data_IF_389222147746
#
_entry.id   IF_389222147746
#
_cell.length_a   1.000
_cell.length_b   1.000
_cell.length_c   1.000
_cell.angle_alpha   90.00
_cell.angle_beta   90.00
_cell.angle_gamma   90.00
#
_symmetry.space_group_name_H-M   'P 1'
#
loop_
_entity.id
_entity.type
_entity.pdbx_description
1 polymer ?
#
# COMPACT_ATOMS: atom_id res chain seq x y z
N UNK A 1 -5.71 25.50 6.37
CA UNK A 1 -6.83 24.63 5.10
C UNK A 1 -5.90 23.72 4.81
N UNK A 2 -7.09 22.50 5.16
CA UNK A 2 -6.35 21.25 4.63
C UNK A 2 -8.03 20.62 4.14
N UNK A 3 -7.77 19.99 3.27
CA UNK A 3 -8.66 19.38 2.16
C UNK A 3 -8.43 17.56 2.45
N UNK A 4 -9.16 16.98 3.11
CA UNK A 4 -9.38 15.72 2.61
C UNK A 4 -10.39 14.69 2.19
N UNK A 5 -9.61 14.14 1.40
CA UNK A 5 -11.01 13.15 0.09
C UNK A 5 -10.72 12.18 1.24
N UNK A 6 -12.02 11.73 1.79
CA UNK A 6 -12.13 10.02 2.09
C UNK A 6 -12.22 9.30 0.72
N UNK A 7 -12.05 7.94 1.71
CA UNK A 7 -12.09 6.90 0.68
C UNK A 7 -13.40 6.05 0.38
N UNK A 8 -14.48 6.35 0.93
CA UNK A 8 -15.64 5.75 1.07
C UNK A 8 -16.60 6.90 0.20
N UNK A 9 -16.25 7.87 -0.11
CA UNK A 9 -16.83 8.70 -1.28
C UNK A 9 -16.45 9.46 -2.20
N UNK A 10 -16.19 9.27 -3.30
CA UNK A 10 -16.01 10.33 -4.20
C UNK A 10 -16.65 11.54 -4.81
N UNK A 11 -17.73 12.14 -3.91
CA UNK A 11 -18.80 12.49 -4.13
C UNK A 11 -18.54 14.20 -2.97
N UNK A 12 -17.98 13.63 -1.48
CA UNK A 12 -17.96 14.39 -0.64
C UNK A 12 -16.78 14.24 0.24
N UNK A 13 -16.00 15.81 0.03
CA UNK A 13 -14.42 16.02 0.85
C UNK A 13 -15.18 16.99 1.83
N UNK A 14 -13.79 16.56 3.29
CA UNK A 14 -14.07 17.43 4.32
C UNK A 14 -12.94 18.32 3.97
N UNK A 15 -13.33 19.37 4.16
CA UNK A 15 -12.16 20.83 4.60
C UNK A 15 -12.33 21.10 6.16
N UNK A 16 -11.13 21.27 6.15
CA UNK A 16 -10.83 21.44 7.88
C UNK A 16 -9.81 22.88 7.42
N UNK A 17 -10.69 23.72 8.70
CA UNK A 17 -9.99 24.97 8.87
C UNK A 17 -9.20 25.08 9.90
N UNK A 18 -8.20 25.54 10.29
CA UNK A 18 -7.07 25.38 11.39
C UNK A 18 -6.81 26.74 11.39
N UNK A 19 -6.56 27.20 12.84
CA UNK A 19 -6.48 28.40 13.52
C UNK A 19 -5.08 27.75 14.47
N UNK A 20 -3.73 28.02 14.18
CA UNK A 20 -2.57 27.81 14.81
C UNK A 20 -2.95 26.09 14.93
N UNK A 21 -3.08 25.62 16.41
CA UNK A 21 -3.34 24.41 16.74
C UNK A 21 -5.12 23.57 16.98
N UNK A 22 -5.57 24.63 16.94
CA UNK A 22 -7.29 24.25 16.77
C UNK A 22 -7.93 24.33 15.50
N UNK A 23 -8.82 23.22 15.73
CA UNK A 23 -9.86 23.05 14.14
C UNK A 23 -11.22 24.25 14.37
N UNK A 24 -10.91 25.29 13.49
CA UNK A 24 -11.70 26.65 13.72
C UNK A 24 -13.26 25.98 13.48
N UNK A 25 -12.45 25.53 12.23
CA UNK A 25 -14.27 24.93 11.08
C UNK A 25 -14.29 23.68 10.30
N UNK A 26 -15.00 23.07 10.16
CA UNK A 26 -15.29 21.87 9.45
C UNK A 26 -16.64 21.79 8.49
N UNK A 27 -15.95 21.88 7.23
CA UNK A 27 -17.24 22.01 6.39
C UNK A 27 -17.13 20.89 4.91
N UNK A 28 -18.16 20.30 4.28
CA UNK A 28 -18.38 19.37 3.61
C UNK A 28 -18.22 20.42 2.27
N UNK A 29 -17.91 19.73 1.27
CA UNK A 29 -17.57 20.27 0.12
C UNK A 29 -17.56 19.05 -1.49
N UNK A 30 -18.54 19.15 -2.33
CA UNK A 30 -18.26 18.79 -3.28
C UNK A 30 -16.64 19.07 -4.50
N UNK A 31 -16.08 17.60 -4.65
CA UNK A 31 -14.67 18.07 -4.35
C UNK A 31 -14.44 17.84 -6.10
N UNK A 32 -15.22 17.64 -7.27
CA UNK A 32 -15.94 18.20 -8.33
C UNK A 32 -15.68 19.48 -8.49
N UNK A 33 -16.79 20.07 -8.23
CA UNK A 33 -17.35 21.39 -8.60
C UNK A 33 -17.68 22.69 -7.38
N UNK A 34 -16.35 21.99 -6.12
CA UNK A 34 -16.03 23.05 -5.24
C UNK A 34 -17.43 24.13 -4.40
N UNK A 35 -18.32 23.06 -4.91
CA UNK A 35 -19.69 23.84 -3.67
C UNK A 35 -19.72 23.16 -2.50
N UNK A 36 -19.96 24.08 -1.48
CA UNK A 36 -19.91 23.90 -0.03
C UNK A 36 -21.20 23.25 0.52
N UNK A 37 -21.24 22.22 0.57
CA UNK A 37 -22.36 21.39 1.02
C UNK A 37 -22.52 21.64 2.42
N UNK A 38 -21.80 22.37 3.29
CA UNK A 38 -22.55 22.67 4.72
C UNK A 38 -20.79 22.41 5.68
N UNK A 39 -21.87 23.27 7.32
CA UNK A 39 -20.20 22.89 7.89
C UNK A 39 -21.12 21.79 8.67
N UNK A 40 -20.02 21.35 9.47
CA UNK A 40 -20.70 20.01 10.35
C UNK A 40 -20.14 19.55 11.70
N UNK A 41 -20.55 19.77 12.86
CA UNK A 41 -19.70 19.29 13.86
C UNK A 41 -18.47 18.35 14.41
N UNK A 42 -19.02 17.30 13.58
CA UNK A 42 -17.58 16.00 13.78
C UNK A 42 -17.61 15.40 12.67
N UNK A 43 -16.79 15.15 11.71
CA UNK A 43 -16.43 13.90 10.68
C UNK A 43 -15.45 13.11 11.53
N UNK A 44 -15.98 11.82 11.24
CA UNK A 44 -15.16 10.32 10.98
C UNK A 44 -13.92 9.61 9.83
N UNK A 45 -12.77 9.65 9.59
CA UNK A 45 -12.30 9.94 8.48
C UNK A 45 -11.98 8.18 9.16
N UNK A 46 -12.04 7.30 8.05
CA UNK A 46 -11.48 6.30 8.50
C UNK A 46 -10.65 5.43 6.98
N UNK A 47 -9.56 4.55 7.34
CA UNK A 47 -8.82 4.62 6.40
C UNK A 47 -8.61 4.44 5.06
N UNK A 48 -8.35 4.69 3.84
CA UNK A 48 -8.76 3.90 2.75
C UNK A 48 -8.36 2.78 2.26
N UNK A 49 -7.62 1.97 3.05
CA UNK A 49 -7.43 0.60 2.98
C UNK A 49 -7.80 -0.46 4.19
N UNK A 50 -9.00 -1.23 4.11
CA UNK A 50 -9.08 -2.54 5.38
C UNK A 50 -8.10 -2.88 5.96
N UNK A 51 -6.62 -3.12 4.58
CA UNK A 51 -5.71 -3.73 5.59
C UNK A 51 -4.53 -2.80 6.33
N UNK A 52 -5.31 -2.70 7.04
CA UNK A 52 -4.02 -1.99 8.34
C UNK A 52 -2.90 -2.95 8.40
N UNK A 53 -2.04 -3.23 7.88
CA UNK A 53 -0.99 -4.23 8.34
C UNK A 53 -0.25 -3.99 9.22
N UNK A 54 -0.47 -4.39 10.73
CA UNK A 54 0.47 -4.18 11.66
C UNK A 54 1.93 -3.61 11.11
N UNK A 55 2.58 -2.57 11.55
CA UNK A 55 4.03 -2.65 11.01
C UNK A 55 4.97 -3.80 11.51
N UNK A 56 4.48 -4.12 12.28
CA UNK A 56 5.05 -5.53 13.10
C UNK A 56 5.33 -6.65 11.97
N UNK A 57 4.33 -7.16 11.40
CA UNK A 57 4.00 -8.06 10.53
C UNK A 57 4.02 -7.49 8.99
N UNK A 58 4.27 -6.24 8.37
CA UNK A 58 5.48 -5.60 7.37
C UNK A 58 6.76 -6.08 7.41
N UNK A 59 7.58 -6.09 8.32
CA UNK A 59 9.04 -5.85 8.65
C UNK A 59 9.21 -7.46 8.72
N UNK A 60 8.15 -8.29 9.13
CA UNK A 60 7.79 -9.77 9.43
C UNK A 60 8.52 -10.28 8.02
N UNK A 61 7.38 -9.66 6.99
CA UNK A 61 7.19 -9.99 5.48
C UNK A 61 8.44 -10.07 5.18
N UNK A 62 9.02 -9.12 4.72
CA UNK A 62 10.36 -8.30 4.53
C UNK A 62 11.61 -9.02 4.95
N UNK A 63 11.94 -9.99 6.53
CA UNK A 63 12.87 -10.63 6.17
C UNK A 63 12.64 -11.95 5.70
N UNK A 64 11.23 -12.04 5.43
CA UNK A 64 11.04 -13.52 4.15
C UNK A 64 11.03 -13.63 3.03
N UNK A 65 11.05 -12.00 2.48
CA UNK A 65 11.24 -11.73 1.18
C UNK A 65 12.75 -11.69 0.59
N UNK A 66 13.26 -11.06 1.95
CA UNK A 66 15.11 -11.17 1.81
C UNK A 66 15.49 -12.61 1.46
N UNK A 67 14.81 -12.86 2.57
CA UNK A 67 15.80 -14.83 2.39
C UNK A 67 15.54 -15.85 1.02
N UNK A 68 14.31 -15.36 0.31
CA UNK A 68 13.80 -15.95 -0.76
C UNK A 68 14.35 -15.38 -1.77
N UNK A 69 14.41 -13.83 -1.64
CA UNK A 69 15.08 -13.56 -2.83
C UNK A 69 16.74 -13.91 -2.69
N UNK A 70 17.49 -14.07 -2.17
CA UNK A 70 18.83 -14.76 -2.14
C UNK A 70 18.66 -16.17 -2.07
N UNK A 71 17.69 -16.79 -2.01
CA UNK A 71 17.93 -18.14 -2.75
C UNK A 71 17.19 -18.16 -3.97
N UNK A 72 16.39 -17.33 -4.88
CA UNK A 72 16.04 -17.25 -6.19
C UNK A 72 16.76 -16.17 -6.72
N UNK A 73 18.15 -15.55 -6.06
CA UNK A 73 19.49 -15.08 -6.92
C UNK A 73 20.61 -15.97 -7.33
N UNK A 74 20.63 -16.93 -6.27
CA UNK A 74 21.57 -18.26 -5.80
C UNK A 74 20.89 -19.33 -6.94
N UNK A 75 19.78 -18.93 -7.20
CA UNK A 75 19.40 -20.12 -8.24
C UNK A 75 20.26 -19.74 -9.74
N UNK A 76 19.56 -18.53 -9.88
CA UNK A 76 19.44 -17.68 -11.27
C UNK A 76 21.09 -17.86 -11.59
N UNK A 77 21.84 -16.96 -10.76
CA UNK A 77 23.42 -17.74 -10.79
C UNK A 77 23.66 -18.85 -11.52
N UNK A 78 23.24 -19.67 -10.57
CA UNK A 78 23.33 -21.58 -11.04
C UNK A 78 23.24 -22.05 -12.31
N UNK A 79 22.26 -21.22 -12.72
CA UNK A 79 21.43 -21.26 -13.95
C UNK A 79 22.29 -20.41 -15.05
N UNK A 80 23.14 -19.55 -14.81
CA UNK A 80 24.05 -18.28 -15.69
C UNK A 80 22.61 -17.82 -16.29
N UNK A 81 21.22 -17.42 -15.63
CA UNK A 81 20.57 -16.40 -15.85
C UNK A 81 20.62 -14.92 -15.19
N UNK A 82 22.09 -14.63 -15.60
CA UNK A 82 22.27 -13.33 -15.06
C UNK A 82 21.15 -12.41 -15.22
N UNK A 83 20.72 -11.90 -16.41
CA UNK A 83 20.06 -10.90 -16.57
C UNK A 83 18.34 -10.97 -16.00
N UNK A 84 17.90 -12.37 -15.60
CA UNK A 84 17.01 -12.76 -15.04
C UNK A 84 17.02 -12.35 -13.18
N UNK A 85 18.56 -12.68 -12.87
CA UNK A 85 18.75 -12.22 -11.69
C UNK A 85 18.76 -10.78 -11.31
N UNK A 86 19.38 -9.93 -12.14
CA UNK A 86 19.47 -8.69 -11.76
C UNK A 86 18.16 -8.16 -11.99
N UNK A 87 16.94 -8.74 -12.68
CA UNK A 87 15.85 -8.22 -13.02
C UNK A 87 15.13 -8.48 -11.42
N UNK A 88 15.00 -9.27 -11.50
CA UNK A 88 14.31 -9.53 -10.04
C UNK A 88 14.87 -9.10 -8.67
N UNK A 89 16.16 -9.09 -8.59
CA UNK A 89 16.80 -8.24 -7.58
C UNK A 89 16.11 -7.02 -7.40
N UNK A 90 16.55 -6.28 -8.42
CA UNK A 90 16.42 -4.50 -8.47
C UNK A 90 14.96 -4.27 -8.32
N UNK A 91 14.08 -4.72 -8.36
CA UNK A 91 12.62 -5.23 -8.09
C UNK A 91 11.96 -5.07 -7.26
N UNK A 92 12.48 -6.59 -6.36
CA UNK A 92 12.32 -6.76 -4.87
C UNK A 92 13.12 -5.90 -4.11
N UNK A 93 13.50 -5.12 -4.29
CA UNK A 93 14.88 -4.45 -3.49
C UNK A 93 13.96 -2.83 -3.84
N UNK A 94 13.23 -1.94 -4.78
CA UNK A 94 12.65 -1.32 -4.73
C UNK A 94 11.22 -1.59 -3.88
N UNK A 95 10.14 -2.37 -4.22
CA UNK A 95 9.58 -3.06 -3.48
C UNK A 95 9.62 -3.39 -1.99
N UNK A 96 10.46 -3.34 -1.53
CA UNK A 96 10.66 -3.70 0.07
C UNK A 96 11.15 -1.73 0.67
N UNK A 97 11.80 -1.30 -0.26
CA UNK A 97 12.13 0.15 0.34
C UNK A 97 10.83 0.67 0.22
N UNK A 98 9.84 0.63 -0.65
CA UNK A 98 7.99 0.93 -0.81
C UNK A 98 7.55 0.74 0.45
N UNK A 99 7.78 -0.82 0.56
CA UNK A 99 6.39 -1.32 1.91
C UNK A 99 7.34 -0.62 3.50
N UNK A 100 8.93 -0.29 3.74
CA UNK A 100 9.39 0.31 4.81
C UNK A 100 9.25 1.77 5.11
N UNK A 101 8.84 2.56 3.63
CA UNK A 101 8.94 4.04 3.62
C UNK A 101 7.25 4.25 3.91
N UNK A 102 6.27 3.68 3.18
CA UNK A 102 4.93 4.17 2.63
C UNK A 102 4.45 2.87 3.57
N UNK A 103 4.73 1.56 3.96
CA UNK A 103 3.98 0.66 4.36
C UNK A 103 2.98 0.22 3.95
N UNK A 104 2.94 0.29 2.76
CA UNK A 104 1.99 -0.36 1.47
C UNK A 104 3.26 -0.97 0.37
N UNK A 105 2.76 -2.09 -0.48
CA UNK A 105 3.57 -2.30 -2.00
C UNK A 105 2.35 -2.66 -2.69
N UNK A 106 1.93 -2.17 -3.63
CA UNK A 106 0.99 -2.27 -5.15
C UNK A 106 1.53 -4.02 -4.76
N UNK A 107 2.53 -4.51 -4.62
CA UNK A 107 2.87 -5.78 -4.72
C UNK A 107 2.78 -7.14 -3.31
N UNK A 108 1.65 -6.26 -2.36
CA UNK A 108 1.41 -7.14 -1.45
C UNK A 108 0.24 -8.07 -1.52
N UNK A 109 -0.22 -7.74 -2.36
CA UNK A 109 -1.68 -8.73 -3.48
C UNK A 109 -0.61 -10.19 -3.46
N UNK A 110 0.37 -9.95 -3.87
CA UNK A 110 0.95 -11.33 -4.40
C UNK A 110 1.78 -12.31 -3.08
N UNK A 111 1.85 -11.32 -1.92
CA UNK A 111 2.43 -12.21 -0.78
C UNK A 111 1.24 -12.94 -0.06
N UNK A 112 0.03 -12.27 0.28
CA UNK A 112 -0.95 -13.16 0.69
C UNK A 112 -1.37 -13.87 0.01
N UNK A 113 -1.75 -14.01 -1.67
CA UNK A 113 -1.57 -15.66 -3.20
C UNK A 113 -0.58 -16.06 -2.39
N UNK A 114 0.72 -16.05 -2.04
CA UNK A 114 1.70 -17.38 -2.05
C UNK A 114 1.60 -18.01 -0.46
N UNK A 115 1.00 -17.24 0.62
CA UNK A 115 0.58 -17.79 1.99
C UNK A 115 -0.46 -18.98 1.67
N UNK A 116 -1.05 -18.83 0.83
CA UNK A 116 -2.38 -19.72 0.17
C UNK A 116 -2.34 -20.70 -0.61
N UNK A 117 -0.89 -20.22 -1.38
CA UNK A 117 -1.02 -21.43 -2.83
C UNK A 117 0.35 -22.28 -2.10
N UNK A 118 0.18 -22.32 -0.90
CA UNK A 118 0.59 -24.00 -0.58
C UNK A 118 -0.42 -25.58 -0.46
N UNK A 119 -1.40 -25.50 -1.32
CA UNK A 119 -2.24 -26.27 -1.50
C UNK A 119 -2.81 -25.87 -2.99
N UNK A 120 -1.84 -26.60 -3.50
CA UNK A 120 -1.79 -27.27 -5.28
C UNK A 120 -2.22 -26.54 -6.31
N UNK A 121 -1.70 -25.63 -6.83
CA UNK A 121 -0.89 -25.47 -8.49
C UNK A 121 0.23 -25.67 -8.94
N UNK A 122 -0.02 -26.81 -10.15
CA UNK A 122 0.55 -27.22 -10.82
C UNK A 122 1.04 -25.90 -12.05
N UNK A 123 2.04 -26.41 -12.92
CA UNK A 123 3.26 -25.29 -13.45
C UNK A 123 3.02 -24.43 -14.38
N UNK A 124 1.53 -24.80 -14.46
CA UNK A 124 1.13 -24.26 -15.59
C UNK A 124 -0.82 -23.23 -16.29
N UNK A 125 -0.78 -22.42 -15.30
CA UNK A 125 -1.76 -21.40 -15.82
C UNK A 125 -0.71 -20.06 -15.65
N UNK A 126 -1.21 -19.08 -17.07
CA UNK A 126 -0.28 -18.05 -17.40
C UNK A 126 -0.77 -16.76 -16.78
N UNK A 127 0.03 -15.43 -16.40
CA UNK A 127 -0.23 -14.31 -16.17
C UNK A 127 -1.33 -13.57 -16.70
#
# INVERSE_FOLDING_TARGET
MIDIYPAESDEVALRVELFDDEIENLSLFDPLTGHSLGKVPRYTIYPKTHYVTPRERILEAIEQIKVELADRRTYFIKENKLLEEQRIAQRTQFDIEMMNELGYCSALKTTHAISRQKRGRSPSDPV
#
